data_IF_036147425301
#
_entry.id   IF_036147425301
#
_cell.length_a   1.000
_cell.length_b   1.000
_cell.length_c   1.000
_cell.angle_alpha   90.00
_cell.angle_beta   90.00
_cell.angle_gamma   90.00
#
_symmetry.space_group_name_H-M   'P 1'
#
loop_
_entity.id
_entity.type
_entity.pdbx_description
1 polymer ?
#
# COMPACT_ATOMS: atom_id res chain seq x y z
N UNK A 1 11.39 35.02 44.16
CA UNK A 1 12.31 34.27 45.05
C UNK A 1 11.34 32.89 45.09
N UNK A 2 11.99 31.64 44.74
CA UNK A 2 12.79 31.33 43.65
C UNK A 2 12.40 30.09 42.79
N UNK A 3 11.89 30.57 41.44
CA UNK A 3 11.96 29.36 40.64
C UNK A 3 13.47 28.29 40.70
N UNK A 4 13.26 26.83 40.23
CA UNK A 4 14.31 25.93 40.06
C UNK A 4 14.10 25.26 39.35
N UNK A 5 13.88 25.13 38.12
CA UNK A 5 14.22 24.09 36.93
C UNK A 5 15.16 23.23 37.26
N UNK A 6 14.14 21.95 36.63
CA UNK A 6 14.87 20.40 36.46
C UNK A 6 15.19 20.16 35.15
N UNK A 7 16.88 20.31 35.00
CA UNK A 7 17.65 20.22 33.90
C UNK A 7 17.28 18.63 33.68
N UNK A 8 16.93 18.48 32.51
CA UNK A 8 17.15 17.01 31.83
C UNK A 8 18.10 17.75 30.75
N UNK A 9 19.06 17.12 30.51
CA UNK A 9 20.71 16.82 29.37
C UNK A 9 20.58 15.29 28.82
N UNK A 10 20.21 15.06 27.30
CA UNK A 10 21.04 14.37 26.70
C UNK A 10 20.38 14.59 25.41
N UNK A 11 21.52 15.38 24.75
CA UNK A 11 21.10 15.23 22.85
C UNK A 11 21.28 13.76 22.38
N UNK A 12 20.47 13.96 21.57
CA UNK A 12 20.50 12.83 19.86
C UNK A 12 20.34 13.63 19.00
N UNK A 13 21.81 13.84 18.18
CA UNK A 13 21.98 14.60 17.15
C UNK A 13 20.87 14.02 15.94
N UNK A 14 19.46 14.31 15.63
CA UNK A 14 19.29 13.79 14.71
C UNK A 14 19.02 14.80 13.42
N UNK A 15 20.55 14.19 12.67
CA UNK A 15 20.90 15.05 11.25
C UNK A 15 19.66 14.15 10.51
N UNK A 16 18.30 14.47 10.57
CA UNK A 16 17.12 13.93 10.14
C UNK A 16 17.90 14.36 8.10
N UNK A 17 18.53 13.42 7.77
CA UNK A 17 18.64 13.34 6.46
C UNK A 17 17.11 12.50 5.35
N UNK A 18 16.04 13.89 5.68
CA UNK A 18 14.99 13.57 4.78
C UNK A 18 15.49 13.43 3.38
N UNK A 19 16.24 12.43 3.27
CA UNK A 19 16.62 12.25 1.31
C UNK A 19 16.10 11.74 0.51
N UNK A 20 15.04 11.78 -0.37
CA UNK A 20 14.07 11.28 -1.31
C UNK A 20 12.67 10.83 -0.77
N UNK A 21 12.02 11.53 -1.38
CA UNK A 21 10.79 11.03 -1.47
C UNK A 21 10.16 10.63 -2.17
N UNK A 22 10.99 9.11 -2.54
CA UNK A 22 10.30 7.86 -3.10
C UNK A 22 9.76 6.98 -2.27
N UNK A 23 8.30 6.73 -2.03
CA UNK A 23 7.64 5.70 -1.35
C UNK A 23 7.38 4.62 -2.41
N UNK A 24 8.31 3.52 -2.31
CA UNK A 24 8.10 2.42 -3.31
C UNK A 24 8.18 2.74 -4.48
N UNK A 25 9.87 2.78 -5.01
CA UNK A 25 10.69 3.27 -6.43
C UNK A 25 10.09 2.67 -7.81
N UNK A 26 9.80 0.77 -7.18
CA UNK A 26 9.18 -0.04 -8.60
C UNK A 26 7.72 0.37 -8.95
N UNK A 27 6.79 0.90 -7.85
CA UNK A 27 5.36 1.39 -8.12
C UNK A 27 5.89 2.79 -8.90
N UNK A 28 6.78 3.71 -8.18
CA UNK A 28 6.39 4.76 -9.30
C UNK A 28 7.15 4.75 -10.42
N UNK A 29 8.21 4.22 -10.35
CA UNK A 29 8.92 4.05 -12.04
C UNK A 29 8.15 3.75 -12.84
N UNK A 30 7.43 2.36 -12.33
CA UNK A 30 6.34 1.61 -13.80
C UNK A 30 5.41 2.67 -14.21
N UNK A 31 4.71 3.63 -13.35
CA UNK A 31 3.44 4.38 -13.30
C UNK A 31 4.15 5.88 -14.31
N UNK A 32 5.23 6.58 -13.56
CA UNK A 32 6.19 7.61 -14.21
C UNK A 32 6.83 7.04 -15.68
N UNK A 33 7.22 5.82 -15.83
CA UNK A 33 7.59 5.39 -17.37
C UNK A 33 5.96 5.09 -17.98
N UNK A 34 4.96 4.89 -17.42
CA UNK A 34 3.77 4.56 -18.73
C UNK A 34 3.19 5.60 -18.66
N UNK A 35 3.41 6.72 -17.80
CA UNK A 35 2.90 8.11 -18.14
C UNK A 35 3.57 8.84 -18.85
N UNK A 36 4.78 8.74 -19.06
CA UNK A 36 5.65 9.44 -19.50
C UNK A 36 6.10 9.19 -21.25
N UNK A 37 5.82 7.94 -21.60
CA UNK A 37 6.02 7.26 -22.56
C UNK A 37 4.65 7.54 -23.39
N UNK A 38 3.53 7.71 -22.82
CA UNK A 38 2.13 7.61 -23.35
C UNK A 38 2.31 9.29 -24.12
N UNK A 39 2.42 9.97 -23.04
CA UNK A 39 1.95 11.34 -23.50
C UNK A 39 3.11 11.89 -24.58
N UNK A 40 4.64 10.90 -24.26
CA UNK A 40 5.58 11.48 -25.47
C UNK A 40 5.24 10.86 -26.67
N UNK A 41 4.39 9.40 -26.78
CA UNK A 41 3.87 8.67 -27.68
C UNK A 41 2.84 10.01 -28.45
N UNK A 42 1.86 10.39 -27.60
CA UNK A 42 0.79 11.16 -28.00
C UNK A 42 1.30 12.91 -28.86
N UNK A 43 2.52 12.95 -28.45
CA UNK A 43 3.20 14.39 -28.93
C UNK A 43 3.89 13.68 -30.28
N UNK A 44 4.38 13.61 -30.19
CA UNK A 44 5.42 12.87 -31.24
C UNK A 44 4.22 12.34 -32.70
N UNK A 45 3.09 11.20 -31.79
CA UNK A 45 2.36 11.11 -33.30
C UNK A 45 1.63 12.53 -33.89
N UNK A 46 0.94 13.75 -33.28
CA UNK A 46 0.51 14.62 -32.98
C UNK A 46 1.48 15.89 -34.09
N UNK A 47 2.88 15.65 -33.38
CA UNK A 47 3.79 16.38 -33.99
C UNK A 47 4.05 15.37 -35.46
N UNK A 48 4.16 14.61 -35.78
CA UNK A 48 4.24 13.74 -37.50
C UNK A 48 2.92 14.80 -38.02
N UNK A 49 1.86 14.60 -37.55
CA UNK A 49 0.99 14.74 -38.73
C UNK A 49 0.72 15.76 -38.83
N UNK A 50 0.82 17.09 -38.01
CA UNK A 50 1.06 18.45 -37.83
C UNK A 50 2.25 18.88 -38.82
N UNK A 51 3.25 17.99 -38.85
CA UNK A 51 4.61 17.98 -40.02
C UNK A 51 3.66 17.75 -41.07
N UNK A 52 3.53 16.76 -41.23
CA UNK A 52 2.97 16.43 -42.91
C UNK A 52 1.93 17.10 -43.54
N UNK A 53 1.35 17.55 -42.71
CA UNK A 53 0.12 18.70 -43.31
C UNK A 53 0.88 19.74 -43.72
N UNK A 54 1.38 20.34 -42.82
CA UNK A 54 2.49 21.65 -43.47
C UNK A 54 3.39 21.37 -44.28
N UNK A 55 3.95 20.40 -44.40
CA UNK A 55 4.89 20.34 -46.02
C UNK A 55 4.33 20.06 -46.70
N UNK A 56 2.97 19.14 -46.47
CA UNK A 56 1.59 19.17 -47.48
C UNK A 56 1.24 20.23 -48.02
N UNK A 57 1.23 21.23 -47.49
CA UNK A 57 0.57 22.37 -47.53
C UNK A 57 1.30 23.66 -48.51
N UNK A 58 3.10 23.53 -47.70
CA UNK A 58 4.66 23.93 -48.79
C UNK A 58 4.31 23.49 -50.21
N UNK A 59 4.35 22.22 -50.14
CA UNK A 59 4.59 21.12 -51.54
C UNK A 59 3.32 22.34 -52.68
N UNK A 60 2.20 22.08 -52.09
CA UNK A 60 0.89 22.52 -52.65
C UNK A 60 1.09 24.25 -52.79
N UNK A 61 1.97 24.81 -52.34
CA UNK A 61 1.67 26.34 -52.54
C UNK A 61 2.91 26.72 -53.32
N UNK A 62 3.88 25.84 -53.62
CA UNK A 62 4.94 25.84 -54.53
C UNK A 62 4.51 25.45 -55.91
N UNK A 63 4.14 24.60 -56.35
CA UNK A 63 3.18 24.15 -57.75
C UNK A 63 2.37 24.73 -58.07
N UNK A 64 1.58 25.18 -57.20
CA UNK A 64 0.36 26.02 -57.62
C UNK A 64 -0.20 27.35 -57.23
N UNK A 65 0.74 28.44 -57.37
CA UNK A 65 0.70 29.51 -56.55
C UNK A 65 -0.67 30.56 -56.64
N UNK A 66 -0.94 30.19 -57.31
CA UNK A 66 -2.54 31.01 -58.13
C UNK A 66 -3.69 30.47 -57.03
N UNK A 67 -3.85 29.12 -56.78
CA UNK A 67 -4.91 28.61 -55.72
C UNK A 67 -5.12 28.75 -54.09
N UNK A 68 -4.57 29.68 -53.97
CA UNK A 68 -4.68 30.03 -52.45
C UNK A 68 -5.97 30.04 -51.60
N UNK A 69 -6.58 29.12 -51.67
CA UNK A 69 -8.22 29.14 -50.55
C UNK A 69 -7.62 29.13 -49.49
N UNK A 70 -6.68 29.80 -48.50
CA UNK A 70 -6.88 30.10 -47.07
C UNK A 70 -7.51 29.14 -45.97
N UNK A 71 -9.00 29.40 -46.58
CA UNK A 71 -9.91 29.33 -45.73
C UNK A 71 -9.69 28.00 -45.80
N UNK A 72 -10.22 27.08 -46.69
CA UNK A 72 -10.67 25.81 -47.04
C UNK A 72 -9.31 24.93 -45.96
N UNK A 73 -8.01 25.30 -45.89
CA UNK A 73 -6.85 24.90 -45.51
C UNK A 73 -6.91 25.27 -44.11
N UNK A 74 -7.52 26.17 -43.66
CA UNK A 74 -7.72 26.76 -42.16
C UNK A 74 -9.11 25.88 -41.35
N UNK A 75 -10.00 25.49 -42.30
CA UNK A 75 -10.94 24.62 -41.56
C UNK A 75 -10.35 23.33 -41.28
N UNK A 76 -9.95 22.98 -42.51
CA UNK A 76 -9.39 21.65 -41.67
C UNK A 76 -8.69 21.31 -41.22
N UNK A 77 -7.41 21.86 -40.93
CA UNK A 77 -6.68 22.30 -39.55
C UNK A 77 -7.55 21.79 -38.36
N UNK A 78 -8.01 23.49 -38.55
CA UNK A 78 -9.12 23.05 -37.04
C UNK A 78 -9.79 21.99 -36.83
N UNK A 79 -10.14 21.05 -37.91
CA UNK A 79 -11.45 20.41 -37.60
C UNK A 79 -10.45 18.77 -37.56
N UNK A 80 -8.97 18.93 -37.72
CA UNK A 80 -8.22 17.50 -37.78
C UNK A 80 -7.68 17.91 -36.50
N UNK A 81 -7.49 19.08 -35.62
CA UNK A 81 -6.72 18.78 -34.28
C UNK A 81 -8.38 19.21 -33.31
N UNK A 82 -9.40 19.44 -33.70
CA UNK A 82 -10.33 19.18 -32.85
C UNK A 82 -10.95 17.97 -32.83
N UNK A 83 -10.77 16.91 -33.62
CA UNK A 83 -10.95 15.33 -33.68
C UNK A 83 -10.07 14.73 -32.57
N UNK A 84 -8.76 15.10 -33.37
CA UNK A 84 -7.21 14.86 -32.68
C UNK A 84 -7.79 14.96 -31.33
N UNK A 85 -8.10 16.04 -30.51
CA UNK A 85 -8.31 16.68 -29.15
C UNK A 85 -9.11 15.55 -28.25
N UNK A 86 -10.41 15.18 -29.17
CA UNK A 86 -11.67 14.81 -28.52
C UNK A 86 -11.23 13.18 -28.17
N UNK A 87 -10.76 12.45 -29.66
CA UNK A 87 -10.05 11.05 -29.70
C UNK A 87 -9.04 10.86 -28.33
N UNK A 88 -8.17 12.10 -28.43
CA UNK A 88 -6.93 12.02 -26.59
C UNK A 88 -7.62 12.41 -25.75
N UNK A 89 -8.99 13.08 -25.45
CA UNK A 89 -9.47 12.85 -23.91
C UNK A 89 -9.90 11.58 -23.94
N UNK A 90 -10.47 11.18 -24.85
CA UNK A 90 -11.25 9.92 -24.63
C UNK A 90 -10.27 8.47 -24.13
N UNK A 91 -8.93 9.21 -25.14
CA UNK A 91 -8.34 7.72 -24.55
C UNK A 91 -7.46 7.77 -23.37
N UNK A 92 -7.23 9.54 -23.20
CA UNK A 92 -6.55 9.08 -21.64
C UNK A 92 -7.53 9.37 -20.26
N UNK A 93 -8.84 9.64 -20.59
CA UNK A 93 -10.04 9.21 -19.92
C UNK A 93 -9.88 7.75 -19.84
N UNK A 94 -10.59 6.70 -20.53
CA UNK A 94 -10.48 5.12 -20.96
C UNK A 94 -8.90 5.02 -19.96
N UNK A 95 -7.87 5.29 -20.38
CA UNK A 95 -6.19 5.22 -19.36
C UNK A 95 -6.31 5.23 -18.39
N UNK A 96 -7.21 6.40 -17.78
CA UNK A 96 -7.13 6.76 -16.24
C UNK A 96 -8.29 5.71 -15.27
N UNK A 97 -9.29 5.54 -16.56
CA UNK A 97 -10.22 4.71 -15.53
C UNK A 97 -9.44 2.63 -15.60
N UNK A 98 -8.53 2.29 -16.50
CA UNK A 98 -7.65 1.25 -16.48
C UNK A 98 -7.49 1.22 -14.79
N UNK A 99 -6.30 2.38 -15.13
CA UNK A 99 -5.61 2.36 -13.79
C UNK A 99 -6.30 2.51 -12.41
N UNK A 100 -7.72 3.15 -12.28
CA UNK A 100 -8.01 2.98 -11.06
C UNK A 100 -8.75 2.25 -10.69
N UNK A 101 -9.04 0.72 -11.81
CA UNK A 101 -9.96 -0.47 -11.64
C UNK A 101 -8.42 -1.46 -10.95
N UNK A 102 -7.56 -1.05 -11.30
CA UNK A 102 -6.48 -1.91 -10.98
C UNK A 102 -5.83 -1.59 -9.42
N UNK A 103 -6.12 -0.34 -8.83
CA UNK A 103 -6.11 0.14 -7.54
C UNK A 103 -7.21 -0.04 -6.80
N UNK A 104 -8.57 0.44 -6.98
CA UNK A 104 -9.80 -0.27 -6.40
C UNK A 104 -10.21 -1.03 -6.26
N UNK A 105 -10.17 -2.45 -6.96
CA UNK A 105 -10.39 -3.51 -7.08
C UNK A 105 -10.04 -4.47 -5.99
N UNK A 106 -8.49 -4.42 -5.76
CA UNK A 106 -7.59 -4.87 -4.81
C UNK A 106 -7.98 -4.05 -3.27
N UNK A 107 -8.01 -2.68 -2.97
CA UNK A 107 -8.23 -2.02 -2.12
C UNK A 107 -9.68 -2.21 -1.49
N UNK A 108 -10.51 -2.49 -2.11
CA UNK A 108 -12.08 -3.01 -1.38
C UNK A 108 -11.60 -4.37 -1.02
N UNK A 109 -10.94 -5.17 -1.80
CA UNK A 109 -11.08 -6.34 -0.99
C UNK A 109 -10.48 -6.17 -0.06
N UNK A 110 -9.21 -5.36 0.34
CA UNK A 110 -8.30 -5.29 1.47
C UNK A 110 -8.87 -4.39 2.43
N UNK A 111 -10.22 -3.70 2.02
CA UNK A 111 -10.87 -2.73 3.25
C UNK A 111 -11.82 -3.96 3.70
N UNK A 112 -12.75 -4.49 3.21
CA UNK A 112 -13.20 -5.27 3.52
C UNK A 112 -12.83 -7.09 4.56
N UNK A 113 -11.48 -7.05 4.52
CA UNK A 113 -10.76 -8.13 5.17
C UNK A 113 -10.48 -7.60 6.28
N UNK A 114 -10.28 -6.05 6.30
CA UNK A 114 -10.04 -5.44 7.75
C UNK A 114 -11.04 -5.06 8.36
N UNK A 115 -12.48 -4.75 7.61
CA UNK A 115 -13.62 -4.87 8.30
C UNK A 115 -13.88 -6.23 9.14
N UNK A 116 -13.38 -7.11 8.44
CA UNK A 116 -13.53 -8.41 8.84
C UNK A 116 -13.01 -9.21 10.50
N UNK A 117 -11.50 -8.48 10.49
CA UNK A 117 -10.90 -8.35 11.49
C UNK A 117 -11.28 -7.47 12.61
N UNK A 118 -11.62 -6.41 12.36
CA UNK A 118 -12.14 -5.32 13.54
C UNK A 118 -13.30 -6.05 14.12
N UNK A 119 -14.21 -6.47 13.58
CA UNK A 119 -15.28 -7.41 13.96
C UNK A 119 -14.87 -8.62 14.88
N UNK A 120 -13.57 -9.04 14.89
CA UNK A 120 -13.25 -10.28 15.11
C UNK A 120 -13.57 -11.27 14.56
N UNK A 121 -13.94 -11.60 13.27
CA UNK A 121 -14.18 -12.55 12.35
C UNK A 121 -12.98 -12.57 11.55
N UNK A 122 -12.77 -14.12 11.55
CA UNK A 122 -11.24 -14.28 10.45
C UNK A 122 -11.66 -14.05 9.10
N UNK A 123 -10.38 -13.17 8.43
CA UNK A 123 -10.75 -12.76 6.80
C UNK A 123 -10.73 -13.89 6.07
N UNK A 124 -11.40 -13.95 5.03
CA UNK A 124 -11.34 -14.88 4.09
C UNK A 124 -9.63 -14.97 3.11
N UNK A 125 -8.78 -16.15 2.66
CA UNK A 125 -7.52 -15.87 1.99
C UNK A 125 -8.23 -16.17 0.56
N UNK A 126 -8.71 -15.05 0.06
CA UNK A 126 -8.81 -14.73 -1.71
C UNK A 126 -7.54 -14.12 -2.00
N UNK A 127 -6.53 -14.90 -3.11
CA UNK A 127 -5.73 -14.35 -3.89
C UNK A 127 -6.30 -13.13 -4.82
N UNK A 128 -5.25 -11.72 -4.64
CA UNK A 128 -5.13 -10.78 -5.81
C UNK A 128 -4.78 -11.36 -7.13
N UNK A 129 -5.81 -10.48 -8.06
CA UNK A 129 -5.34 -10.36 -9.40
C UNK A 129 -3.79 -10.83 -10.10
N UNK A 130 -3.62 -11.23 -11.25
CA UNK A 130 -2.29 -11.72 -11.46
C UNK A 130 -1.52 -9.96 -11.50
N UNK A 131 -2.46 -9.39 -11.98
CA UNK A 131 -2.24 -7.85 -12.43
C UNK A 131 -2.39 -6.43 -11.76
N UNK A 132 -2.78 -6.87 -10.71
CA UNK A 132 -3.21 -5.72 -9.82
C UNK A 132 -1.61 -5.41 -8.96
N UNK A 133 -1.71 -3.61 -8.49
CA UNK A 133 -0.71 -3.37 -8.10
C UNK A 133 -0.10 -3.49 -6.68
N UNK A 134 -1.22 -3.54 -5.81
CA UNK A 134 -0.96 -3.70 -4.34
C UNK A 134 -1.14 -4.93 -3.81
N UNK A 135 -0.15 -5.97 -4.76
CA UNK A 135 0.05 -7.10 -4.17
C UNK A 135 1.23 -7.25 -3.36
N UNK A 136 2.60 -6.23 -3.44
CA UNK A 136 2.83 -6.74 -2.19
C UNK A 136 2.55 -6.08 -0.84
N UNK A 137 1.73 -5.01 -0.88
CA UNK A 137 1.39 -4.45 0.11
C UNK A 137 0.11 -5.78 0.76
N UNK A 138 -0.31 -6.12 0.00
CA UNK A 138 -1.40 -7.18 0.32
C UNK A 138 -0.92 -8.09 0.90
N UNK A 139 0.75 -9.03 0.25
CA UNK A 139 1.07 -10.22 1.44
C UNK A 139 2.06 -9.52 2.01
N UNK A 140 2.19 -8.32 2.48
CA UNK A 140 3.07 -7.37 3.79
C UNK A 140 1.77 -7.49 5.02
N UNK A 141 0.22 -7.63 4.35
CA UNK A 141 -0.72 -7.00 5.19
C UNK A 141 -0.53 -8.35 5.86
N UNK A 142 -1.37 -9.72 5.07
CA UNK A 142 -1.58 -11.12 5.22
C UNK A 142 -0.19 -11.40 6.31
N UNK A 143 1.03 -11.24 6.09
CA UNK A 143 2.07 -11.75 7.23
C UNK A 143 1.80 -10.56 8.54
N UNK A 144 1.55 -9.69 8.46
CA UNK A 144 0.95 -9.04 10.02
C UNK A 144 -0.34 -10.20 10.27
N UNK A 145 -1.74 -9.77 9.26
CA UNK A 145 -2.12 -10.84 10.41
C UNK A 145 -2.38 -12.28 10.81
N UNK A 146 -1.22 -13.00 10.21
CA UNK A 146 -0.47 -14.37 10.22
C UNK A 146 0.18 -14.30 11.51
N UNK A 147 1.23 -13.06 11.91
CA UNK A 147 1.54 -12.79 13.10
C UNK A 147 0.70 -12.74 14.44
N UNK A 148 -0.65 -11.72 14.31
CA UNK A 148 -1.51 -12.00 15.11
C UNK A 148 -2.40 -13.05 15.08
N UNK A 149 -2.86 -13.85 14.15
CA UNK A 149 -3.14 -14.89 14.65
C UNK A 149 -2.27 -15.73 15.28
N UNK A 150 -1.08 -16.14 15.22
CA UNK A 150 -0.44 -16.99 15.75
C UNK A 150 -0.22 -16.74 17.42
N UNK A 151 0.24 -15.30 17.42
CA UNK A 151 0.17 -14.76 19.14
C UNK A 151 -1.33 -14.95 19.25
N UNK A 152 -2.39 -14.58 19.44
CA UNK A 152 -3.78 -14.66 19.65
C UNK A 152 -3.76 -16.75 19.82
N UNK A 153 -3.52 -17.81 18.96
CA UNK A 153 -3.77 -18.97 19.27
C UNK A 153 -2.34 -19.59 20.34
N UNK A 154 -1.33 -18.96 20.90
CA UNK A 154 -0.40 -19.08 22.12
C UNK A 154 -1.08 -18.48 22.88
N UNK A 155 -1.15 -17.16 23.10
CA UNK A 155 -2.31 -16.97 24.09
C UNK A 155 -3.47 -17.74 24.42
N UNK A 156 -4.19 -18.47 23.40
CA UNK A 156 -5.54 -19.45 23.86
C UNK A 156 -4.86 -20.67 24.56
N UNK A 157 -3.45 -21.16 24.03
CA UNK A 157 -2.99 -22.36 24.47
C UNK A 157 -2.51 -22.30 25.70
N UNK A 158 -1.66 -21.31 26.54
CA UNK A 158 -1.70 -20.74 27.68
C UNK A 158 -2.90 -20.53 28.30
N UNK A 159 -3.33 -20.19 27.95
CA UNK A 159 -5.11 -20.01 28.82
C UNK A 159 -5.90 -21.19 29.13
N UNK A 160 -5.32 -22.29 27.90
CA UNK A 160 -6.42 -23.50 28.13
C UNK A 160 -5.11 -24.14 29.34
N UNK A 161 -4.09 -24.10 28.98
CA UNK A 161 -3.25 -24.89 30.33
C UNK A 161 -3.53 -24.57 31.90
N UNK A 162 -3.71 -22.86 31.79
CA UNK A 162 -4.03 -22.65 33.20
C UNK A 162 -5.61 -23.23 33.59
N UNK A 163 -6.31 -23.27 33.03
CA UNK A 163 -7.73 -23.84 33.17
C UNK A 163 -7.81 -25.47 33.55
N UNK A 164 -6.77 -26.34 32.65
CA UNK A 164 -6.66 -27.58 32.40
C UNK A 164 -5.95 -27.89 34.11
N UNK A 165 -4.72 -27.41 34.31
CA UNK A 165 -4.19 -27.08 35.63
C UNK A 165 -4.95 -27.00 36.69
N UNK A 166 -5.99 -25.91 37.10
CA UNK A 166 -6.96 -25.75 38.29
C UNK A 166 -8.10 -26.99 38.23
N UNK A 167 -8.46 -27.35 37.46
CA UNK A 167 -9.28 -28.43 37.01
C UNK A 167 -8.47 -30.07 37.19
N UNK A 168 -7.48 -29.99 37.45
CA UNK A 168 -6.41 -31.24 37.70
C UNK A 168 -6.63 -31.34 39.50
N UNK A 169 -6.55 -29.74 40.16
CA UNK A 169 -6.56 -29.63 41.04
C UNK A 169 -7.53 -29.70 42.20
N UNK A 170 -8.44 -29.03 41.22
CA UNK A 170 -10.51 -29.54 42.25
C UNK A 170 -11.07 -31.05 42.14
N UNK A 171 -10.72 -31.67 41.01
CA UNK A 171 -10.52 -33.06 41.41
C UNK A 171 -9.62 -33.81 42.21
N UNK A 172 -8.33 -33.38 43.02
CA UNK A 172 -7.54 -33.46 43.93
C UNK A 172 -7.78 -33.03 45.39
N UNK A 173 -9.22 -33.06 45.51
CA UNK A 173 -9.59 -32.35 46.42
C UNK A 173 -9.25 -32.17 48.05
N UNK A 174 -8.49 -32.62 48.23
CA UNK A 174 -8.06 -33.19 49.61
C UNK A 174 -6.44 -32.54 49.79
N UNK A 175 -4.97 -32.12 49.26
CA UNK A 175 -3.79 -32.13 49.43
C UNK A 175 -3.45 -30.36 48.88
N UNK A 176 -2.81 -29.85 50.68
CA UNK A 176 -2.67 -29.02 50.77
C UNK A 176 -1.28 -28.43 49.86
N UNK A 177 -0.68 -29.37 49.71
CA UNK A 177 0.87 -29.86 48.91
C UNK A 177 0.65 -29.74 47.43
N UNK A 178 -0.29 -29.98 46.82
CA UNK A 178 -1.13 -30.09 45.39
C UNK A 178 -1.52 -28.59 45.27
N UNK A 179 -2.49 -27.84 46.02
CA UNK A 179 -2.80 -26.44 46.05
C UNK A 179 -1.44 -25.70 45.53
N UNK A 180 -0.22 -26.01 47.01
CA UNK A 180 0.54 -24.64 46.57
C UNK A 180 1.41 -25.38 45.35
N UNK A 181 1.84 -26.90 44.92
CA UNK A 181 1.92 -27.03 43.14
C UNK A 181 1.74 -26.21 42.40
N UNK A 182 0.31 -26.12 42.31
CA UNK A 182 -0.57 -25.96 40.97
C UNK A 182 -0.03 -24.22 41.49
N UNK A 183 -0.54 -23.40 42.37
CA UNK A 183 -0.47 -22.00 42.08
C UNK A 183 1.50 -21.57 41.95
N UNK A 184 1.95 -22.52 42.41
CA UNK A 184 3.50 -22.60 41.76
C UNK A 184 3.72 -22.39 40.01
N UNK A 185 2.69 -23.31 39.54
CA UNK A 185 2.76 -23.68 38.22
C UNK A 185 1.59 -22.48 37.33
N UNK A 186 1.12 -22.12 38.24
CA UNK A 186 0.06 -20.53 37.49
C UNK A 186 1.22 -19.74 37.36
N UNK A 187 2.09 -19.58 38.58
CA UNK A 187 2.63 -18.17 38.59
C UNK A 187 3.97 -18.45 37.52
N UNK A 188 4.50 -19.31 37.20
CA UNK A 188 5.17 -19.59 36.34
C UNK A 188 4.92 -19.56 35.06
N UNK A 189 3.20 -19.95 34.39
CA UNK A 189 2.83 -19.50 33.66
C UNK A 189 2.97 -18.08 33.23
N UNK A 190 2.33 -17.30 34.67
CA UNK A 190 1.76 -15.89 34.37
C UNK A 190 2.90 -15.31 33.91
N UNK A 191 4.53 -15.91 34.70
CA UNK A 191 5.63 -15.57 33.72
C UNK A 191 6.13 -15.72 32.83
N UNK A 192 6.02 -16.56 32.11
CA UNK A 192 5.90 -17.13 31.16
C UNK A 192 5.52 -16.17 29.90
N UNK A 193 4.03 -16.06 30.40
CA UNK A 193 3.21 -15.24 29.45
C UNK A 193 3.76 -13.63 29.64
N UNK A 194 4.13 -13.24 30.18
CA UNK A 194 4.58 -11.85 30.71
C UNK A 194 5.57 -11.42 29.81
N UNK A 195 6.66 -12.53 29.79
CA UNK A 195 7.53 -12.72 29.48
C UNK A 195 7.58 -13.16 27.37
N UNK A 196 6.76 -13.92 26.97
CA UNK A 196 6.51 -13.50 25.97
C UNK A 196 5.95 -12.06 25.19
N UNK A 197 4.77 -11.63 25.95
CA UNK A 197 4.31 -10.43 25.63
C UNK A 197 5.25 -8.94 25.76
N UNK A 198 5.78 -9.03 26.94
CA UNK A 198 7.28 -8.04 27.12
C UNK A 198 8.15 -8.18 25.49
N UNK A 199 8.40 -9.59 25.74
CA UNK A 199 9.82 -9.38 24.86
C UNK A 199 8.88 -9.75 22.84
N UNK A 200 7.65 -9.75 22.72
CA UNK A 200 6.99 -9.38 21.43
C UNK A 200 6.98 -8.13 21.15
N UNK A 201 6.86 -7.00 22.44
CA UNK A 201 6.60 -5.79 22.37
C UNK A 201 8.48 -4.93 21.93
N UNK A 202 9.21 -5.54 22.95
CA UNK A 202 11.13 -5.04 22.50
C UNK A 202 11.17 -5.85 21.11
N UNK A 203 10.73 -7.00 20.82
CA UNK A 203 11.23 -7.32 18.93
C UNK A 203 10.10 -6.72 18.45
N UNK A 204 9.01 -6.03 18.53
CA UNK A 204 8.64 -4.74 17.30
C UNK A 204 9.13 -3.26 17.50
N UNK A 205 9.55 -3.32 18.58
CA UNK A 205 10.49 -2.28 18.86
C UNK A 205 11.69 -2.00 17.97
N UNK A 206 12.31 -3.08 18.08
CA UNK A 206 13.76 -3.00 17.49
C UNK A 206 13.88 -3.25 15.84
N UNK A 207 12.33 -4.16 15.38
CA UNK A 207 12.30 -3.66 14.16
C UNK A 207 11.65 -2.38 13.47
N UNK A 208 11.58 -1.93 14.17
CA UNK A 208 11.00 -0.11 14.15
C UNK A 208 12.06 0.64 13.33
N UNK A 209 13.79 0.28 14.31
CA UNK A 209 15.20 1.22 14.43
C UNK A 209 15.81 0.29 13.45
N UNK A 210 15.30 -0.64 12.51
CA UNK A 210 16.55 -1.46 11.65
C UNK A 210 15.62 -1.04 10.35
#
# INVERSE_FOLDING_TARGET
MSDSQIRHPHGANGRNRRRLRVINPAFQWKYTLTVVGGVFMIYTLMSCTLFGILHQQARRRVLFPDVTSVWENTLVMIVCAAVFAVVMAAGLCLWSLVVTHRICGPLYVMERMLTHVAEGRRPDRRPLRRHDELKDFYALMWRALDRMEQREDAYRQSLRRVVDALDALTEREHDAAAIAGARCQVEELRRQLHEAVVGARDAAVHAKDA
#
